data_IF_889789358617
#
_entry.id   IF_889789358617
#
_cell.length_a   1.000
_cell.length_b   1.000
_cell.length_c   1.000
_cell.angle_alpha   90.00
_cell.angle_beta   90.00
_cell.angle_gamma   90.00
#
_symmetry.space_group_name_H-M   'P 1'
#
loop_
_entity.id
_entity.type
_entity.pdbx_description
1 polymer ?
#
# COMPACT_ATOMS: atom_id res chain seq x y z
N UNK A 1 -0.22 23.63 4.39
CA UNK A 1 -0.89 21.94 4.57
C UNK A 1 -1.62 21.80 5.66
N UNK A 2 -2.55 20.84 5.99
CA UNK A 2 -2.88 20.85 7.27
C UNK A 2 -2.80 18.95 7.75
N UNK A 3 -2.66 18.54 8.66
CA UNK A 3 -2.18 17.26 9.24
C UNK A 3 -2.86 16.96 10.20
N UNK A 4 -2.67 15.58 10.11
CA UNK A 4 -4.11 14.90 10.60
C UNK A 4 -3.41 13.83 10.91
N UNK A 5 -2.88 13.22 12.26
CA UNK A 5 -2.68 11.93 12.86
C UNK A 5 -2.90 11.02 12.93
N UNK A 6 -2.35 9.68 12.89
CA UNK A 6 -2.66 8.35 12.93
C UNK A 6 -2.23 7.98 14.12
N UNK A 7 -2.87 7.45 14.84
CA UNK A 7 -1.99 6.45 16.10
C UNK A 7 -2.15 5.30 15.72
N UNK A 8 -0.53 5.10 16.13
CA UNK A 8 -0.08 3.41 15.43
C UNK A 8 0.20 2.89 17.48
N UNK A 9 0.40 2.05 17.28
CA UNK A 9 0.93 0.80 18.41
C UNK A 9 2.24 0.58 18.30
N UNK A 10 3.32 0.42 17.13
CA UNK A 10 4.32 0.22 17.05
C UNK A 10 4.77 1.32 17.49
N UNK A 11 5.81 1.57 18.35
CA UNK A 11 6.80 2.29 18.67
C UNK A 11 7.81 2.71 18.02
N UNK A 12 8.45 3.90 17.99
CA UNK A 12 9.37 4.99 16.81
C UNK A 12 8.75 4.52 15.50
N UNK A 13 7.46 4.81 15.34
CA UNK A 13 6.46 5.08 14.26
C UNK A 13 5.50 5.72 14.11
N UNK A 14 5.65 7.08 13.47
CA UNK A 14 4.61 8.36 13.23
C UNK A 14 3.92 8.17 12.00
N UNK A 15 2.76 8.50 11.86
CA UNK A 15 2.10 8.48 10.87
C UNK A 15 0.96 9.47 10.99
N UNK A 16 0.70 10.16 9.68
CA UNK A 16 0.19 11.37 9.48
C UNK A 16 -0.49 11.29 8.05
N UNK A 17 -1.52 11.87 7.54
CA UNK A 17 -1.99 12.79 6.50
C UNK A 17 -1.67 13.92 6.67
N UNK A 18 -1.19 14.05 5.28
CA UNK A 18 -0.96 15.86 5.13
C UNK A 18 -1.75 15.74 3.89
N UNK A 19 -2.77 17.03 3.44
CA UNK A 19 -3.33 17.76 3.21
C UNK A 19 -2.87 18.59 2.10
N UNK A 20 -2.47 18.65 1.21
CA UNK A 20 -1.91 19.61 0.37
C UNK A 20 -2.19 19.74 -1.13
N UNK A 21 -1.56 20.41 -2.07
CA UNK A 21 -2.56 21.11 -3.54
C UNK A 21 -0.79 20.63 -4.46
N UNK A 22 -1.50 19.68 -5.19
CA UNK A 22 -0.42 19.96 -6.76
C UNK A 22 -0.98 20.25 -8.42
N UNK A 23 -0.40 21.19 -9.06
CA UNK A 23 -0.96 21.83 -10.03
C UNK A 23 -2.70 22.37 -9.87
N UNK A 24 -2.87 22.70 -8.94
CA UNK A 24 -3.83 23.61 -8.38
C UNK A 24 -5.16 22.41 -7.56
N UNK A 25 -4.90 21.29 -7.87
CA UNK A 25 -5.39 20.22 -7.36
C UNK A 25 -5.44 19.69 -6.06
N UNK A 26 -6.43 19.15 -5.11
CA UNK A 26 -6.00 18.99 -4.08
C UNK A 26 -5.55 17.10 -4.10
N UNK A 27 -4.85 17.14 -3.15
CA UNK A 27 -3.67 15.72 -2.84
C UNK A 27 -3.62 15.48 -1.45
N UNK A 28 -3.38 14.01 -1.31
CA UNK A 28 -3.29 13.83 0.01
C UNK A 28 -2.24 13.11 -0.10
N UNK A 29 -1.40 13.00 1.39
CA UNK A 29 -0.04 12.41 1.28
C UNK A 29 -0.03 11.66 2.73
N UNK A 30 -0.19 9.92 2.90
CA UNK A 30 0.15 9.18 3.94
C UNK A 30 1.51 9.44 4.18
N UNK A 31 2.26 9.91 5.19
CA UNK A 31 3.60 9.95 5.80
C UNK A 31 3.52 9.38 7.31
N UNK A 32 4.43 8.44 6.98
CA UNK A 32 4.93 7.31 7.60
C UNK A 32 6.33 7.85 8.32
N UNK A 33 7.28 8.40 8.98
CA UNK A 33 8.44 8.96 9.54
C UNK A 33 8.58 7.50 10.72
N UNK A 34 10.18 6.91 10.36
CA UNK A 34 10.75 6.13 11.45
C UNK A 34 11.57 6.89 12.18
N UNK A 35 11.47 6.43 12.94
CA UNK A 35 12.60 6.79 14.04
C UNK A 35 14.31 6.63 13.76
N UNK A 36 14.28 5.33 13.38
CA UNK A 36 15.27 4.75 12.87
C UNK A 36 15.54 4.64 11.13
N UNK A 37 16.23 4.67 10.67
CA UNK A 37 16.37 3.97 9.11
C UNK A 37 16.00 2.56 9.33
N UNK A 38 14.82 1.99 8.58
CA UNK A 38 14.41 0.93 8.20
C UNK A 38 14.73 0.44 6.95
N UNK A 39 15.11 -1.29 6.83
CA UNK A 39 15.26 -2.16 5.46
C UNK A 39 13.54 -1.69 5.10
N UNK A 40 13.29 -1.45 3.63
CA UNK A 40 12.02 -2.09 3.21
C UNK A 40 12.12 -2.42 2.06
N UNK A 41 11.18 -2.87 1.78
CA UNK A 41 10.89 -3.97 0.41
C UNK A 41 9.60 -3.34 -0.26
N UNK A 42 9.58 -2.52 -1.23
CA UNK A 42 8.35 -2.53 -2.29
C UNK A 42 8.16 -2.82 -3.35
N UNK A 43 7.21 -2.88 -3.97
CA UNK A 43 6.87 -3.56 -4.88
C UNK A 43 6.86 -2.53 -5.93
N UNK A 44 7.40 -1.53 -6.04
CA UNK A 44 7.69 -0.37 -7.05
C UNK A 44 9.05 0.12 -6.85
N UNK A 45 9.59 0.25 -5.79
CA UNK A 45 10.95 0.60 -6.03
C UNK A 45 12.11 -0.37 -5.48
N UNK A 46 11.39 -1.54 -5.42
CA UNK A 46 12.39 -2.85 -4.91
C UNK A 46 12.80 -2.64 -3.35
N UNK A 47 14.38 -2.71 -3.07
CA UNK A 47 15.11 -2.88 -1.77
C UNK A 47 15.15 -1.92 -1.58
N UNK A 48 15.35 -0.98 -0.38
CA UNK A 48 15.95 0.44 0.24
C UNK A 48 15.90 0.05 1.56
N UNK A 49 16.58 1.44 2.38
CA UNK A 49 16.61 1.70 3.14
C UNK A 49 16.32 3.12 4.12
N UNK A 50 15.36 3.16 4.53
CA UNK A 50 14.29 4.99 4.28
C UNK A 50 14.10 5.15 5.89
N UNK A 51 13.88 6.33 5.87
CA UNK A 51 13.70 7.19 7.56
C UNK A 51 11.94 7.22 7.19
N UNK A 52 11.36 7.74 6.14
CA UNK A 52 9.98 7.49 5.49
C UNK A 52 9.54 6.16 4.59
N UNK A 53 8.43 6.41 4.49
CA UNK A 53 7.06 5.76 3.46
C UNK A 53 6.17 6.63 3.23
N UNK A 54 5.97 6.67 2.21
CA UNK A 54 4.50 7.06 1.60
C UNK A 54 3.62 6.44 0.78
N UNK A 55 2.65 7.18 1.19
CA UNK A 55 1.65 6.81 0.00
C UNK A 55 0.73 7.86 -0.43
N UNK A 56 0.64 8.30 -1.57
CA UNK A 56 0.63 9.66 -2.19
C UNK A 56 -0.99 9.53 -2.97
N UNK A 57 -1.92 9.79 -2.39
CA UNK A 57 -3.58 10.43 -3.33
C UNK A 57 -3.37 11.08 -4.37
N UNK A 58 -3.97 10.82 -5.46
CA UNK A 58 -3.76 11.49 -6.74
C UNK A 58 -5.03 11.83 -6.66
N UNK A 59 -5.79 12.60 -7.35
CA UNK A 59 -6.82 13.32 -7.32
C UNK A 59 -7.23 13.34 -9.22
N UNK A 60 -8.34 12.68 -9.72
CA UNK A 60 -8.83 11.90 -10.76
C UNK A 60 -8.00 13.05 -11.97
N UNK A 61 -8.46 14.48 -12.08
CA UNK A 61 -8.16 15.30 -13.04
C UNK A 61 -5.92 15.40 -13.14
N UNK A 62 -5.48 14.80 -12.11
CA UNK A 62 -3.92 14.84 -12.13
C UNK A 62 -3.81 13.36 -12.79
N UNK A 63 -4.57 12.58 -12.98
CA UNK A 63 -3.94 10.93 -13.78
C UNK A 63 -3.06 10.77 -14.57
N UNK A 64 -3.21 11.60 -15.72
CA UNK A 64 -3.04 11.94 -17.31
C UNK A 64 -1.58 12.55 -16.66
N UNK A 65 -1.95 13.94 -16.34
CA UNK A 65 -0.56 14.70 -16.14
C UNK A 65 0.26 14.04 -15.63
N UNK A 66 -0.26 12.90 -14.46
CA UNK A 66 1.10 12.61 -13.61
C UNK A 66 2.04 11.57 -14.58
N UNK A 67 1.50 10.72 -15.52
CA UNK A 67 1.69 10.02 -16.07
C UNK A 67 2.64 10.31 -17.06
N UNK A 68 2.28 11.42 -17.84
CA UNK A 68 2.90 11.77 -19.02
C UNK A 68 3.81 12.87 -18.15
N UNK A 69 3.94 13.20 -17.09
CA UNK A 69 4.98 13.70 -16.31
C UNK A 69 5.64 12.94 -14.84
N UNK A 70 5.68 12.07 -14.90
CA UNK A 70 6.39 10.68 -13.83
C UNK A 70 7.45 11.54 -12.98
N UNK A 71 8.62 11.12 -13.66
CA UNK A 71 9.95 11.71 -13.27
C UNK A 71 9.22 13.63 -12.53
N UNK A 72 8.91 14.27 -12.89
CA UNK A 72 8.73 15.49 -12.77
C UNK A 72 8.12 15.40 -11.22
N UNK A 73 7.07 14.47 -10.62
CA UNK A 73 6.20 14.56 -9.24
C UNK A 73 7.22 13.67 -8.89
N UNK A 74 8.00 12.15 -9.01
CA UNK A 74 8.77 11.56 -8.23
C UNK A 74 10.00 12.71 -7.67
N UNK A 75 9.89 13.85 -8.41
CA UNK A 75 10.93 14.79 -7.81
C UNK A 75 10.45 15.54 -6.70
N UNK A 76 8.84 16.62 -6.92
CA UNK A 76 8.12 16.86 -6.79
C UNK A 76 7.68 16.59 -5.35
N UNK A 77 7.45 15.28 -5.41
CA UNK A 77 6.93 14.90 -3.61
C UNK A 77 7.67 14.88 -2.38
N UNK A 78 9.09 14.01 -2.88
CA UNK A 78 10.27 14.31 -1.83
C UNK A 78 10.45 15.74 -1.38
N UNK A 79 10.89 17.03 -2.37
CA UNK A 79 11.18 18.36 -2.17
C UNK A 79 9.76 18.79 -1.50
N UNK A 80 8.38 18.88 -1.63
CA UNK A 80 7.05 19.08 -1.15
C UNK A 80 7.10 19.01 0.25
N UNK A 81 8.17 17.70 0.48
CA UNK A 81 7.92 17.11 2.22
C UNK A 81 8.59 17.40 2.95
N UNK A 82 9.82 18.22 2.19
CA UNK A 82 11.23 18.15 3.15
C UNK A 82 12.15 17.23 2.87
N UNK A 83 12.35 16.14 2.31
CA UNK A 83 12.56 14.52 2.24
C UNK A 83 13.41 14.50 0.95
N UNK A 84 14.58 14.06 1.50
CA UNK A 84 15.65 13.89 0.39
C UNK A 84 15.33 12.06 -0.18
N UNK A 85 15.11 12.25 -1.81
CA UNK A 85 14.64 11.38 -2.50
C UNK A 85 15.10 9.82 -2.07
N UNK A 86 16.70 9.83 -1.27
CA UNK A 86 17.06 8.73 -0.88
C UNK A 86 16.52 7.74 0.56
N UNK A 87 15.74 8.84 1.11
CA UNK A 87 15.20 9.19 2.56
C UNK A 87 13.71 8.32 2.16
N UNK A 88 13.14 8.25 0.96
CA UNK A 88 11.68 7.78 0.97
C UNK A 88 11.61 6.45 0.32
N UNK A 89 10.35 6.12 0.53
CA UNK A 89 9.60 5.06 -0.12
C UNK A 89 8.42 5.29 -0.19
N UNK A 90 7.80 5.44 -1.74
CA UNK A 90 6.47 5.77 -1.46
C UNK A 90 5.81 4.90 -2.58
N UNK A 91 4.04 5.33 -2.66
CA UNK A 91 2.99 4.60 -3.75
C UNK A 91 2.44 5.83 -4.27
N UNK A 92 1.97 5.51 -5.48
CA UNK A 92 0.59 6.12 -5.36
C UNK A 92 -0.73 5.65 -5.69
N UNK A 93 -1.87 6.53 -5.20
CA UNK A 93 -3.35 5.52 -4.76
C UNK A 93 -4.16 6.67 -5.45
N UNK A 94 -5.08 6.10 -6.29
CA UNK A 94 -6.30 6.76 -6.86
C UNK A 94 -7.61 6.39 -5.40
N UNK A 95 -7.60 5.99 -4.64
CA UNK A 95 -8.24 5.88 -3.63
C UNK A 95 -7.99 6.90 -2.63
N UNK A 96 -9.43 7.38 -1.83
CA UNK A 96 -8.90 8.82 -1.08
C UNK A 96 -8.34 8.20 0.17
N UNK A 97 -7.63 9.32 0.71
CA UNK A 97 -6.79 9.09 1.62
C UNK A 97 -7.40 8.96 2.97
N UNK A 98 -8.76 9.69 2.92
CA UNK A 98 -10.02 9.67 3.85
C UNK A 98 -10.25 8.35 4.25
N UNK A 99 -10.54 7.59 3.21
CA UNK A 99 -10.90 6.43 3.47
C UNK A 99 -9.44 5.21 3.68
N UNK A 100 -8.77 5.82 3.91
CA UNK A 100 -7.40 4.95 4.79
C UNK A 100 -7.83 4.28 5.88
N UNK A 101 -7.75 2.38 5.75
CA UNK A 101 -7.89 1.97 7.05
C UNK A 101 -6.65 1.75 7.78
N UNK A 102 -7.02 1.66 8.72
CA UNK A 102 -5.40 1.10 9.97
C UNK A 102 -6.39 -0.05 10.60
N UNK A 103 -5.22 -1.45 10.50
CA UNK A 103 -5.50 -2.46 11.36
C UNK A 103 -3.90 -2.97 11.89
N UNK A 104 -3.95 -3.11 13.20
CA UNK A 104 -3.03 -3.91 13.87
C UNK A 104 -3.51 -5.40 14.34
N UNK A 105 -2.46 -6.17 15.31
CA UNK A 105 -2.57 -7.29 15.66
C UNK A 105 -1.16 -7.63 16.23
N UNK A 106 -0.99 -8.42 17.15
CA UNK A 106 -0.36 -8.51 18.46
C UNK A 106 -0.17 -10.20 19.05
N UNK A 107 1.25 -10.51 18.95
CA UNK A 107 1.41 -11.77 20.28
C UNK A 107 2.24 -11.85 20.70
N UNK A 108 2.29 -11.86 21.75
CA UNK A 108 3.59 -11.64 22.56
C UNK A 108 4.52 -10.49 22.58
N UNK A 109 5.65 -10.70 21.99
CA UNK A 109 6.47 -9.62 21.25
C UNK A 109 6.24 -8.90 20.60
N UNK A 110 5.29 -9.77 19.26
CA UNK A 110 5.75 -9.17 17.63
C UNK A 110 4.22 -8.32 17.70
N UNK A 111 4.43 -7.71 16.92
CA UNK A 111 3.58 -6.67 16.76
C UNK A 111 3.56 -6.59 14.88
N UNK A 112 2.44 -5.97 14.07
CA UNK A 112 2.14 -6.29 12.91
C UNK A 112 0.90 -4.72 12.97
N UNK A 113 1.12 -4.43 12.05
CA UNK A 113 0.27 -2.95 11.71
C UNK A 113 0.10 -3.07 10.08
N UNK A 114 -1.09 -2.57 9.53
CA UNK A 114 -0.98 -2.36 8.25
C UNK A 114 -2.17 -1.12 8.20
N UNK A 115 -1.45 -0.56 7.10
CA UNK A 115 -2.23 0.27 6.07
C UNK A 115 -2.89 0.75 4.62
N UNK A 116 -3.90 0.43 4.80
CA UNK A 116 -4.53 0.38 3.02
C UNK A 116 -5.42 1.11 2.81
N UNK A 117 -4.86 1.51 1.25
CA UNK A 117 -5.62 2.11 0.51
C UNK A 117 -6.33 1.26 -0.28
N UNK A 118 -7.75 1.08 -0.79
CA UNK A 118 -8.43 0.25 -1.83
C UNK A 118 -9.56 1.11 -2.53
N UNK A 119 -9.05 1.29 -3.71
CA UNK A 119 -10.51 1.22 -4.37
C UNK A 119 -10.33 0.05 -5.94
N UNK A 120 -11.25 -0.58 -6.28
CA UNK A 120 -11.84 -1.39 -6.62
C UNK A 120 -13.37 -1.76 -7.67
N UNK A 121 -13.26 -0.34 -8.14
CA UNK A 121 -15.12 -0.38 -8.76
C UNK A 121 -14.40 -0.34 -10.28
N UNK A 122 -13.25 0.71 -10.77
CA UNK A 122 -13.10 1.07 -12.01
C UNK A 122 -12.24 -0.28 -12.67
N UNK A 123 -10.97 -1.03 -12.12
CA UNK A 123 -10.04 -1.79 -12.57
C UNK A 123 -10.02 -2.95 -11.40
N UNK A 124 -10.80 -3.96 -10.67
CA UNK A 124 -10.60 -4.81 -10.15
C UNK A 124 -10.61 -5.97 -11.64
N UNK A 125 -9.62 -6.62 -11.23
CA UNK A 125 -9.12 -7.93 -12.38
C UNK A 125 -8.76 -9.04 -11.85
N UNK A 126 -9.52 -10.31 -12.09
CA UNK A 126 -9.16 -11.48 -12.30
C UNK A 126 -7.88 -11.79 -12.68
N UNK A 127 -6.89 -12.10 -12.08
CA UNK A 127 -5.55 -12.55 -12.55
C UNK A 127 -5.58 -13.48 -13.28
N UNK A 128 -4.73 -13.97 -14.34
CA UNK A 128 -4.54 -14.96 -15.20
C UNK A 128 -6.04 -15.55 -15.98
N UNK A 129 -6.92 -14.60 -15.48
CA UNK A 129 -8.13 -14.30 -16.84
C UNK A 129 -7.99 -13.32 -17.44
N UNK A 130 -8.25 -12.02 -17.03
CA UNK A 130 -8.17 -10.72 -17.61
C UNK A 130 -6.91 -10.34 -18.09
N UNK A 131 -7.25 -9.84 -19.47
CA UNK A 131 -6.37 -9.73 -20.26
C UNK A 131 -5.68 -8.11 -20.14
N UNK A 132 -3.82 -7.94 -20.55
CA UNK A 132 -3.95 -7.21 -20.28
C UNK A 132 -4.05 -5.83 -21.15
N UNK A 133 -4.82 -5.67 -21.52
CA UNK A 133 -4.54 -4.57 -22.89
C UNK A 133 -3.30 -3.40 -23.32
N UNK A 134 -2.15 -3.46 -22.41
CA UNK A 134 -0.98 -2.95 -23.16
C UNK A 134 0.48 -3.99 -22.66
N UNK A 135 1.56 -3.77 -23.75
CA UNK A 135 2.48 -3.82 -23.24
C UNK A 135 3.71 -2.96 -22.71
N UNK A 136 4.31 -2.96 -21.78
CA UNK A 136 5.31 -1.80 -21.14
C UNK A 136 6.84 -2.39 -22.38
N UNK A 137 7.04 -1.03 -22.53
CA UNK A 137 8.52 -1.17 -23.25
C UNK A 137 9.15 0.45 -22.36
N UNK A 138 10.10 0.17 -22.28
CA UNK A 138 10.77 1.10 -22.10
C UNK A 138 10.86 2.53 -21.64
N UNK A 139 9.85 1.70 -19.68
CA UNK A 139 9.04 2.57 -18.54
C UNK A 139 7.58 3.07 -19.47
N UNK A 140 7.28 3.40 -20.55
CA UNK A 140 6.02 3.47 -21.18
C UNK A 140 4.58 2.25 -20.57
N UNK A 141 4.12 3.01 -19.84
CA UNK A 141 2.44 2.32 -19.39
C UNK A 141 1.43 3.39 -19.12
N UNK A 142 0.48 3.28 -19.68
CA UNK A 142 -1.28 3.84 -19.28
C UNK A 142 -1.44 3.29 -17.95
N UNK A 143 -1.84 4.87 -17.27
CA UNK A 143 -2.54 4.69 -15.85
C UNK A 143 -3.68 3.73 -15.90
N UNK A 144 -4.16 3.11 -15.28
CA UNK A 144 -5.19 2.10 -14.78
C UNK A 144 -5.93 3.24 -13.49
N UNK A 145 -7.20 3.29 -13.43
CA UNK A 145 -7.69 4.10 -11.97
C UNK A 145 -8.02 2.97 -11.24
N UNK A 146 -7.91 3.14 -10.00
CA UNK A 146 -8.65 2.83 -8.89
C UNK A 146 -6.89 1.72 -8.64
N UNK A 147 -6.28 1.15 -7.03
CA UNK A 147 -5.43 0.78 -6.54
C UNK A 147 -5.59 0.08 -5.01
N UNK A 148 -5.43 -0.84 -4.87
CA UNK A 148 -5.15 -1.68 -3.51
C UNK A 148 -3.19 -1.38 -2.79
N UNK A 149 -3.21 -0.30 -2.27
CA UNK A 149 -1.68 -0.30 -1.33
C UNK A 149 -1.75 -0.94 -0.17
N UNK A 150 -1.14 -1.33 0.44
CA UNK A 150 -0.87 -1.87 1.40
C UNK A 150 0.80 -1.23 1.74
N UNK A 151 0.88 -0.88 3.11
CA UNK A 151 2.15 -0.46 3.90
C UNK A 151 1.63 -1.29 4.99
N UNK A 152 2.72 -2.53 5.04
CA UNK A 152 2.46 -3.29 6.00
C UNK A 152 4.00 -2.69 7.47
N UNK A 153 3.92 -2.73 8.19
CA UNK A 153 5.17 -2.41 9.49
C UNK A 153 5.01 -3.81 10.48
N UNK A 154 6.25 -3.71 11.52
CA UNK A 154 6.30 -4.70 12.41
C UNK A 154 7.52 -4.23 13.21
N UNK A 155 7.47 -4.60 14.60
CA UNK A 155 8.51 -4.45 15.37
C UNK A 155 9.62 -5.31 14.72
N UNK A 156 9.50 -6.38 14.21
CA UNK A 156 10.37 -7.70 13.74
C UNK A 156 11.37 -7.19 13.11
N UNK A 157 12.67 -7.96 13.49
CA UNK A 157 13.71 -7.72 12.13
C UNK A 157 13.45 -8.92 11.16
N UNK A 158 13.42 -8.60 9.76
CA UNK A 158 12.95 -9.36 8.75
C UNK A 158 13.73 -9.54 8.35
N UNK A 159 14.44 -10.99 7.68
CA UNK A 159 15.07 -11.11 6.53
C UNK A 159 14.97 -11.17 5.42
N UNK A 160 15.25 -11.05 4.32
CA UNK A 160 15.20 -11.01 2.79
C UNK A 160 14.48 -11.64 2.74
N UNK A 161 14.43 -13.53 2.83
CA UNK A 161 13.70 -14.22 2.53
C UNK A 161 11.89 -13.89 3.64
N UNK A 162 12.04 -13.23 4.48
CA UNK A 162 10.67 -13.03 5.30
C UNK A 162 9.90 -11.59 4.57
N UNK A 163 11.04 -11.19 4.15
CA UNK A 163 10.45 -9.75 3.65
C UNK A 163 9.49 -9.97 2.28
N UNK A 164 10.44 -10.79 1.06
CA UNK A 164 9.88 -11.08 0.08
C UNK A 164 8.62 -12.01 0.08
N UNK A 165 8.56 -13.33 1.14
CA UNK A 165 7.14 -14.07 1.88
C UNK A 165 6.11 -13.27 2.37
N UNK A 166 6.66 -12.03 2.99
CA UNK A 166 4.78 -11.41 3.26
C UNK A 166 4.62 -10.76 2.54
N UNK A 167 5.10 -10.11 1.31
CA UNK A 167 4.11 -9.80 -0.12
C UNK A 167 2.89 -10.91 -0.30
N UNK A 168 3.43 -11.93 -0.61
CA UNK A 168 2.81 -12.94 -0.71
C UNK A 168 1.73 -13.41 -0.07
N UNK A 169 2.15 -13.55 1.35
CA UNK A 169 1.00 -13.63 2.66
C UNK A 169 -0.15 -12.20 2.14
N UNK A 170 0.47 -10.66 2.48
CA UNK A 170 -0.30 -9.88 1.79
C UNK A 170 -1.47 -10.19 0.41
N UNK A 171 -0.68 -10.83 -0.42
CA UNK A 171 -1.56 -10.91 -1.64
C UNK A 171 -2.44 -11.98 -1.42
N UNK A 172 -2.22 -12.69 -0.39
CA UNK A 172 -3.68 -14.18 -0.58
C UNK A 172 -4.32 -13.00 0.42
N UNK A 173 -3.90 -12.74 1.63
CA UNK A 173 -4.73 -11.98 2.72
C UNK A 173 -5.96 -10.91 1.79
N UNK A 174 -5.07 -10.07 1.35
CA UNK A 174 -6.06 -9.42 -0.01
C UNK A 174 -6.91 -9.59 -0.85
N UNK A 175 -6.85 -10.90 -1.32
CA UNK A 175 -7.34 -11.75 -2.27
C UNK A 175 -8.76 -12.35 -1.53
N UNK A 176 -8.52 -13.05 -0.38
CA UNK A 176 -9.41 -13.52 0.36
C UNK A 176 -10.19 -12.17 1.32
N UNK A 177 -10.09 -10.88 1.17
CA UNK A 177 -10.86 -9.88 1.35
C UNK A 177 -11.44 -9.58 0.47
N UNK A 178 -11.43 -10.05 -0.74
CA UNK A 178 -12.01 -9.41 -2.16
C UNK A 178 -12.96 -10.17 -2.29
N UNK A 179 -12.55 -11.96 -2.36
CA UNK A 179 -13.46 -13.01 -2.47
C UNK A 179 -15.04 -13.00 -1.38
N UNK A 180 -14.64 -12.59 -0.21
CA UNK A 180 -14.94 -12.77 1.48
C UNK A 180 -16.17 -11.27 0.84
N UNK A 181 -15.81 -10.19 0.55
CA UNK A 181 -16.76 -9.20 -0.27
C UNK A 181 -17.14 -9.62 -1.86
N UNK A 182 -17.16 -10.60 -2.23
CA UNK A 182 -17.90 -11.01 -3.14
C UNK A 182 -17.58 -9.75 -4.50
N UNK A 183 -16.47 -9.31 -4.41
CA UNK A 183 -15.82 -8.19 -5.49
C UNK A 183 -15.45 -8.64 -7.30
N UNK A 184 -16.41 -8.47 -7.67
CA UNK A 184 -16.16 -9.10 -9.20
C UNK A 184 -15.09 -8.51 -10.31
N UNK A 185 -14.91 -9.34 -10.79
CA UNK A 185 -13.73 -8.20 -11.84
C UNK A 185 -14.44 -7.22 -12.65
N UNK A 186 -13.55 -6.16 -13.17
CA UNK A 186 -15.01 -5.01 -13.79
C UNK A 186 -14.50 -5.69 -15.10
N UNK A 187 -13.68 -6.43 -15.80
CA UNK A 187 -13.56 -6.66 -16.97
C UNK A 187 -14.15 -8.31 -17.76
N UNK A 188 -14.53 -8.76 -16.39
CA UNK A 188 -15.06 -10.36 -16.73
C UNK A 188 -16.27 -10.37 -15.04
N UNK A 189 -17.14 -10.17 -15.49
CA UNK A 189 -18.20 -9.79 -14.25
C UNK A 189 -18.72 -11.36 -13.45
N UNK A 190 -18.33 -12.40 -14.30
CA UNK A 190 -18.54 -13.32 -13.98
C UNK A 190 -17.31 -14.24 -12.92
N UNK A 191 -16.25 -13.43 -13.22
CA UNK A 191 -14.95 -13.83 -12.01
C UNK A 191 -14.81 -12.92 -10.68
N UNK A 192 -14.88 -13.57 -9.86
CA UNK A 192 -14.38 -12.91 -8.23
C UNK A 192 -12.86 -12.13 -9.02
N UNK A 193 -12.73 -10.81 -8.69
CA UNK A 193 -11.56 -10.19 -8.83
C UNK A 193 -10.62 -10.83 -7.35
N UNK A 194 -9.30 -11.02 -7.60
CA UNK A 194 -7.73 -11.41 -7.20
C UNK A 194 -7.04 -10.07 -6.52
N UNK A 195 -7.53 -8.88 -7.44
CA UNK A 195 -6.87 -7.15 -6.99
C UNK A 195 -6.83 -6.71 -8.31
N UNK A 196 -6.50 -5.08 -8.23
CA UNK A 196 -7.14 -4.53 -9.62
C UNK A 196 -5.71 -4.14 -10.45
N UNK A 197 -4.69 -4.91 -10.34
CA UNK A 197 -4.03 -4.86 -11.83
C UNK A 197 -2.77 -4.02 -11.62
N UNK A 198 -2.77 -3.06 -10.34
CA UNK A 198 -2.11 -1.92 -9.93
C UNK A 198 -1.50 -1.75 -8.40
N UNK A 199 -1.79 -3.56 -7.77
CA UNK A 199 -1.86 -3.48 -6.35
C UNK A 199 -0.02 -2.89 -6.04
N UNK A 200 0.20 -2.83 -4.72
CA UNK A 200 1.41 -2.21 -4.56
C UNK A 200 1.67 -2.66 -2.82
N UNK A 201 2.83 -3.02 -2.23
CA UNK A 201 2.62 -3.52 -1.33
C UNK A 201 4.12 -2.92 -0.53
N UNK A 202 4.22 -2.15 0.51
CA UNK A 202 5.83 -2.04 1.06
C UNK A 202 5.81 -2.75 2.48
N UNK A 203 6.65 -3.58 2.19
CA UNK A 203 6.84 -4.26 4.03
C UNK A 203 8.45 -3.17 4.80
N UNK A 204 8.08 -2.38 5.76
CA UNK A 204 8.97 -2.24 6.85
C UNK A 204 9.49 -3.16 7.92
N UNK A 205 10.28 -3.46 8.03
CA UNK A 205 11.33 -4.30 8.31
C UNK A 205 11.22 -3.16 10.08
N UNK A 206 11.20 -3.93 10.92
CA UNK A 206 11.72 -3.57 12.56
C UNK A 206 13.15 -3.64 13.07
N UNK A 207 13.38 -3.07 14.45
CA UNK A 207 14.05 -3.58 14.81
C UNK A 207 14.58 -4.64 15.95
N UNK A 208 13.42 -5.34 15.97
CA UNK A 208 12.82 -6.11 17.27
C UNK A 208 13.66 -7.37 16.41
N UNK A 209 13.16 -8.78 17.35
CA UNK A 209 13.57 -9.95 16.92
C UNK A 209 13.59 -10.56 16.00
N UNK A 210 14.71 -11.12 15.26
CA UNK A 210 14.52 -11.84 14.13
C UNK A 210 14.23 -13.06 13.66
N UNK A 211 13.38 -12.68 12.87
CA UNK A 211 12.48 -13.15 11.85
C UNK A 211 12.56 -13.68 10.34
N UNK A 212 12.49 -15.12 10.19
CA UNK A 212 13.15 -15.77 8.97
C UNK A 212 12.66 -16.01 8.35
N UNK A 213 10.97 -16.23 8.81
CA UNK A 213 9.59 -17.03 7.65
C UNK A 213 8.11 -16.29 8.38
N UNK A 214 7.56 -15.58 7.30
CA UNK A 214 6.47 -15.29 7.33
C UNK A 214 5.02 -15.29 6.69
N UNK A 215 5.27 -17.04 5.92
CA UNK A 215 4.18 -17.80 5.77
C UNK A 215 3.04 -18.09 6.87
N UNK A 216 1.97 -18.55 6.38
CA UNK A 216 1.12 -18.92 7.01
C UNK A 216 1.27 -19.97 8.34
N UNK A 217 1.98 -21.07 8.04
CA UNK A 217 2.11 -21.60 9.03
C UNK A 217 3.16 -21.35 10.64
N UNK A 218 3.78 -19.73 10.06
CA UNK A 218 4.05 -19.11 11.43
C UNK A 218 3.19 -18.24 11.56
N UNK A 219 3.66 -17.70 13.03
CA UNK A 219 2.55 -16.40 13.84
C UNK A 219 2.78 -15.54 12.93
N UNK A 220 4.05 -14.81 12.85
CA UNK A 220 4.34 -14.05 11.72
C UNK A 220 2.74 -13.94 10.63
N UNK A 221 3.30 -14.61 9.76
CA UNK A 221 2.22 -14.83 8.79
C UNK A 221 0.74 -14.74 8.89
N UNK A 222 0.27 -15.66 10.05
CA UNK A 222 -0.63 -15.43 10.35
C UNK A 222 -1.06 -13.96 11.06
N UNK A 223 -0.17 -12.90 11.36
CA UNK A 223 -1.01 -11.69 12.01
C UNK A 223 -0.63 -11.37 10.42
N UNK A 224 0.51 -10.96 9.68
CA UNK A 224 0.19 -10.49 8.71
C UNK A 224 -1.38 -10.89 8.07
N UNK A 225 -1.43 -11.79 7.83
CA UNK A 225 -2.98 -12.28 7.26
C UNK A 225 -3.88 -11.98 7.48
N UNK A 226 -4.54 -11.46 8.85
CA UNK A 226 -5.20 -10.74 9.87
C UNK A 226 -5.48 -9.32 9.27
N UNK A 227 -4.07 -8.74 9.76
CA UNK A 227 -4.03 -7.66 9.76
C UNK A 227 -4.54 -6.85 8.44
N UNK A 228 -3.93 -7.47 7.02
CA UNK A 228 -3.75 -6.83 5.71
C UNK A 228 -5.76 -7.26 5.17
N UNK A 229 -6.25 -8.91 5.79
CA UNK A 229 -7.33 -9.28 5.42
C UNK A 229 -8.10 -7.90 5.49
N UNK A 230 -8.36 -7.30 6.79
CA UNK A 230 -9.10 -6.56 7.68
C UNK A 230 -9.11 -4.81 7.14
N UNK A 231 -8.17 -4.59 6.91
CA UNK A 231 -7.27 -3.93 6.69
C UNK A 231 -7.74 -3.24 5.16
N UNK A 232 -7.83 -4.07 4.08
CA UNK A 232 -8.51 -4.19 2.88
C UNK A 232 -9.92 -3.92 3.05
N UNK A 233 -10.43 -4.92 3.52
CA UNK A 233 -11.78 -5.07 3.67
C UNK A 233 -12.16 -3.54 3.88
N UNK A 234 -12.09 -2.70 5.43
CA UNK A 234 -12.25 -1.86 5.71
C UNK A 234 -12.24 -0.90 4.96
N UNK A 235 -11.19 -0.64 4.12
CA UNK A 235 -10.57 0.24 3.06
C UNK A 235 -11.86 0.59 1.56
N UNK A 236 -12.05 -0.90 1.35
CA UNK A 236 -13.31 -0.77 -0.13
C UNK A 236 -14.48 -0.46 0.73
N UNK A 237 -14.41 -1.10 1.92
CA UNK A 237 -16.11 -0.74 2.78
C UNK A 237 -16.01 1.15 2.92
N UNK A 238 -15.13 1.44 3.12
CA UNK A 238 -15.14 3.01 2.76
C UNK A 238 -15.11 3.72 1.71
N UNK A 239 -14.55 3.31 0.50
CA UNK A 239 -13.93 3.71 -0.70
C UNK A 239 -15.24 3.89 -1.63
N UNK A 240 -15.84 2.34 -1.58
CA UNK A 240 -16.35 1.40 -2.40
C UNK A 240 -18.46 1.42 -2.02
N UNK A 241 -18.18 1.54 -0.65
CA UNK A 241 -19.92 1.60 -0.11
C UNK A 241 -19.69 -0.22 -0.05
N UNK A 242 -19.33 -1.29 -0.49
CA UNK A 242 -19.48 -2.33 -0.33
C UNK A 242 -19.49 -2.60 1.11
N UNK A 243 -20.90 -3.72 1.61
CA UNK A 243 -20.49 -4.43 2.77
C UNK A 243 -20.68 -5.52 2.71
N UNK A 244 -19.74 -6.90 4.00
CA UNK A 244 -19.79 -8.24 3.85
C UNK A 244 -21.42 -8.71 3.95
#
# INVERSE_FOLDING_TARGET
MTEKEISLSVEGIKAKVIYHTYQGFEVKTLLISLEDKCRVLSTREGYKEVSFVANHYNSRPLWDYMHRHRQEFEKWLPDILGISPERIAFMTTAADMDNLAFCESNYQEFKVCCLATAGAKDNAQRMGVDKAGQVERDDEFESLSGTINIILLTNATLSDGAMARAIITATEAKTAALQDMDIRSTYTPENQATGTGTDNVIVVSGNGPLVKYTGGHAKMGELIGIVVKRAVAEAIEKQNGVTL
#
